data_IF_622065706170
#
_entry.id   IF_622065706170
#
_cell.length_a   1.000
_cell.length_b   1.000
_cell.length_c   1.000
_cell.angle_alpha   90.00
_cell.angle_beta   90.00
_cell.angle_gamma   90.00
#
_symmetry.space_group_name_H-M   'P 1'
#
loop_
_entity.id
_entity.type
_entity.pdbx_description
1 polymer ?
#
# COMPACT_ATOMS: atom_id res chain seq x y z
N UNK A 1 39.56 51.69 -16.61
CA UNK A 1 38.71 51.13 -15.04
C UNK A 1 37.39 51.75 -15.41
N UNK A 2 36.52 50.69 -15.43
CA UNK A 2 35.06 50.69 -16.18
C UNK A 2 34.23 50.88 -14.70
N UNK A 3 33.52 51.31 -14.56
CA UNK A 3 32.61 51.19 -13.07
C UNK A 3 31.48 49.91 -12.94
N UNK A 4 31.63 49.21 -12.20
CA UNK A 4 30.66 47.79 -11.95
C UNK A 4 29.22 47.96 -11.88
N UNK A 5 28.68 47.73 -12.60
CA UNK A 5 26.90 47.51 -12.50
C UNK A 5 26.63 46.90 -11.02
N UNK A 6 25.79 47.42 -10.63
CA UNK A 6 24.93 46.96 -9.28
C UNK A 6 24.08 46.26 -9.93
N UNK A 7 23.95 44.51 -9.26
CA UNK A 7 22.91 43.79 -9.26
C UNK A 7 21.72 44.49 -8.59
N UNK A 8 19.98 44.79 -9.13
CA UNK A 8 19.42 44.96 -7.83
C UNK A 8 18.81 43.79 -7.28
N UNK A 9 18.53 44.46 -5.85
CA UNK A 9 18.19 43.28 -4.64
C UNK A 9 16.60 42.39 -4.51
N UNK A 10 16.67 41.43 -4.01
CA UNK A 10 15.30 40.81 -4.17
C UNK A 10 14.42 41.08 -3.10
N UNK A 11 13.26 40.78 -3.79
CA UNK A 11 12.24 41.66 -2.71
C UNK A 11 12.32 40.56 -1.58
N UNK A 12 11.46 41.77 -0.63
CA UNK A 12 11.35 41.27 0.76
C UNK A 12 10.58 40.04 1.12
N UNK A 13 10.93 39.15 1.88
CA UNK A 13 9.87 37.99 2.19
C UNK A 13 8.54 38.24 3.30
N UNK A 14 7.55 37.98 3.03
CA UNK A 14 6.41 38.18 3.81
C UNK A 14 5.95 36.45 4.29
N UNK A 15 5.96 36.92 5.58
CA UNK A 15 5.32 35.53 6.36
C UNK A 15 3.96 35.09 6.23
N UNK A 16 3.62 33.93 6.01
CA UNK A 16 1.51 33.83 6.46
C UNK A 16 1.13 34.51 7.69
N UNK A 17 0.23 34.63 7.03
CA UNK A 17 -1.17 35.36 8.40
C UNK A 17 -1.75 34.56 8.97
N UNK A 18 -0.93 34.24 10.49
CA UNK A 18 -1.38 33.49 11.40
C UNK A 18 -3.32 33.57 11.45
N UNK A 19 -4.14 32.63 11.32
CA UNK A 19 -5.20 32.74 11.37
C UNK A 19 -5.59 32.99 12.74
N UNK A 20 -6.37 33.92 13.36
CA UNK A 20 -6.96 34.38 14.80
C UNK A 20 -8.20 33.90 15.20
N UNK A 21 -7.98 33.52 16.17
CA UNK A 21 -8.76 32.58 17.49
C UNK A 21 -9.81 33.59 17.58
N UNK A 22 -11.16 33.08 17.61
CA UNK A 22 -12.00 33.34 18.09
C UNK A 22 -13.75 32.74 17.71
N UNK A 23 -14.46 32.47 18.21
CA UNK A 23 -14.98 32.77 20.06
C UNK A 23 -16.07 31.81 20.33
N UNK A 24 -16.07 31.24 21.51
CA UNK A 24 -17.20 30.36 22.23
C UNK A 24 -18.32 31.06 22.47
N UNK A 25 -19.57 30.46 22.06
CA UNK A 25 -20.46 30.35 23.15
C UNK A 25 -21.28 29.51 23.42
N UNK A 26 -21.45 28.77 24.69
CA UNK A 26 -22.25 27.97 25.55
C UNK A 26 -23.60 28.59 25.65
N UNK A 27 -24.85 27.54 25.37
CA UNK A 27 -26.16 27.93 25.90
C UNK A 27 -26.67 26.05 25.90
N UNK A 28 -27.12 25.79 26.95
CA UNK A 28 -27.26 24.66 27.37
C UNK A 28 -28.68 23.79 26.52
N UNK A 29 -29.45 23.11 26.42
CA UNK A 29 -30.33 21.71 26.85
C UNK A 29 -30.08 19.94 26.66
N UNK A 30 -30.62 19.37 27.52
CA UNK A 30 -30.56 18.19 27.38
C UNK A 30 -31.60 17.36 26.73
N UNK A 31 -31.08 16.09 26.80
CA UNK A 31 -32.04 15.42 26.45
C UNK A 31 -32.63 14.49 27.09
N UNK A 32 -33.56 14.03 27.66
CA UNK A 32 -33.61 13.04 28.67
C UNK A 32 -33.00 11.61 28.30
N UNK A 33 -33.23 10.92 29.56
CA UNK A 33 -33.63 9.22 29.99
C UNK A 33 -34.38 9.08 29.35
N UNK A 34 -34.59 7.95 28.21
CA UNK A 34 -35.89 7.16 27.51
C UNK A 34 -35.14 5.39 27.41
N UNK A 35 -35.36 4.59 28.90
CA UNK A 35 -34.78 3.36 28.19
C UNK A 35 -35.70 2.02 27.15
N UNK A 36 -34.99 1.90 26.56
CA UNK A 36 -35.63 0.66 26.05
C UNK A 36 -34.39 -0.27 25.45
N UNK A 37 -33.73 -0.81 26.32
CA UNK A 37 -34.19 -2.93 26.05
C UNK A 37 -34.89 -3.09 24.96
N UNK A 38 -34.03 -3.80 24.61
CA UNK A 38 -34.67 -5.11 23.35
C UNK A 38 -34.36 -4.44 21.91
N UNK A 39 -33.27 -4.44 21.49
CA UNK A 39 -32.96 -4.86 20.01
C UNK A 39 -32.05 -5.39 20.38
N UNK A 40 -30.71 -5.64 20.71
CA UNK A 40 -29.95 -6.93 20.79
C UNK A 40 -30.38 -8.00 20.51
N UNK A 41 -31.43 -8.95 20.18
CA UNK A 41 -31.68 -9.47 19.54
C UNK A 41 -32.23 -9.97 17.79
N UNK A 42 -31.69 -9.74 17.68
CA UNK A 42 -31.90 -10.09 15.76
C UNK A 42 -30.93 -9.39 14.65
N UNK A 43 -29.42 -9.95 15.29
CA UNK A 43 -28.24 -10.00 14.17
C UNK A 43 -27.68 -11.04 14.67
N UNK A 44 -28.22 -12.36 14.71
CA UNK A 44 -27.65 -13.31 14.58
C UNK A 44 -27.36 -13.49 13.13
N UNK A 45 -26.67 -13.73 12.66
CA UNK A 45 -26.30 -13.80 11.02
C UNK A 45 -27.36 -15.06 10.41
N UNK A 46 -28.52 -15.00 10.39
CA UNK A 46 -28.73 -16.24 9.54
C UNK A 46 -27.92 -16.13 8.41
N UNK A 47 -26.86 -17.44 8.38
CA UNK A 47 -26.82 -17.51 7.06
C UNK A 47 -27.52 -17.70 5.86
N UNK A 48 -27.58 -16.37 5.26
CA UNK A 48 -28.63 -16.58 4.63
C UNK A 48 -29.19 -17.98 3.65
N UNK A 49 -30.44 -17.82 3.35
CA UNK A 49 -31.07 -19.26 2.44
C UNK A 49 -30.21 -18.47 0.76
N UNK A 50 -29.67 -20.26 0.80
CA UNK A 50 -28.62 -20.19 -0.44
C UNK A 50 -29.98 -20.69 -1.40
N UNK A 51 -29.36 -20.01 -2.38
CA UNK A 51 -30.07 -20.78 -4.21
C UNK A 51 -29.21 -21.41 -4.72
N UNK A 52 -28.84 -22.17 -4.91
CA UNK A 52 -27.44 -22.81 -6.04
C UNK A 52 -26.02 -22.22 -5.50
N UNK A 53 -26.03 -22.59 -4.01
CA UNK A 53 -24.66 -22.18 -3.48
C UNK A 53 -24.54 -20.61 -3.49
N UNK A 54 -24.86 -20.06 -3.96
CA UNK A 54 -25.09 -18.23 -4.19
C UNK A 54 -25.78 -17.95 -2.72
N UNK A 55 -25.41 -16.92 -2.14
CA UNK A 55 -26.18 -15.98 -1.57
C UNK A 55 -26.99 -14.88 -2.33
N UNK A 56 -28.51 -14.80 -1.23
CA UNK A 56 -29.66 -14.52 -1.77
C UNK A 56 -29.29 -12.65 -1.18
N UNK A 57 -28.56 -12.26 -0.32
CA UNK A 57 -28.62 -10.76 0.18
C UNK A 57 -27.24 -10.24 -0.60
N UNK A 58 -27.42 -9.02 -0.52
CA UNK A 58 -26.55 -7.89 -1.26
C UNK A 58 -25.00 -8.02 -0.20
N UNK A 59 -25.21 -8.48 1.24
CA UNK A 59 -24.09 -8.70 2.27
C UNK A 59 -23.37 -9.79 2.05
N UNK A 60 -24.78 -10.96 2.19
CA UNK A 60 -23.58 -12.41 2.09
C UNK A 60 -22.55 -12.06 0.37
N UNK A 61 -23.32 -11.28 -0.78
CA UNK A 61 -22.67 -11.82 -1.66
C UNK A 61 -21.67 -10.97 -2.38
N UNK A 62 -21.19 -9.94 -1.30
CA UNK A 62 -20.22 -8.88 -0.82
C UNK A 62 -19.00 -9.94 0.02
N UNK A 63 -19.48 -10.65 1.00
CA UNK A 63 -18.65 -11.90 2.06
C UNK A 63 -18.09 -13.11 1.06
N UNK A 64 -19.07 -13.23 0.40
CA UNK A 64 -18.89 -14.26 -0.57
C UNK A 64 -17.07 -14.22 -1.43
N UNK A 65 -17.66 -12.86 -2.40
CA UNK A 65 -16.44 -12.30 -3.20
C UNK A 65 -15.08 -12.26 -2.45
N UNK A 66 -15.77 -12.27 -0.96
CA UNK A 66 -14.09 -11.30 -0.39
C UNK A 66 -13.61 -12.12 0.42
N UNK A 67 -14.13 -13.20 0.65
CA UNK A 67 -13.57 -15.08 1.66
C UNK A 67 -12.95 -15.81 0.69
N UNK A 68 -13.63 -15.69 -0.74
CA UNK A 68 -12.51 -16.35 -1.87
C UNK A 68 -11.77 -15.56 -2.33
N UNK A 69 -11.12 -14.44 -1.92
CA UNK A 69 -10.15 -13.60 -2.49
C UNK A 69 -8.55 -14.06 -2.47
N UNK A 70 -7.99 -14.38 -3.05
CA UNK A 70 -6.49 -14.49 -2.34
C UNK A 70 -5.67 -12.96 -2.80
N UNK A 71 -6.34 -11.85 -2.83
CA UNK A 71 -5.87 -10.88 -2.42
C UNK A 71 -6.31 -9.71 -1.88
N UNK A 72 -5.79 -8.95 -2.02
CA UNK A 72 -7.01 -7.52 -1.12
C UNK A 72 -7.86 -6.67 -2.04
N UNK A 73 -9.19 -7.21 -1.82
CA UNK A 73 -10.32 -6.87 -3.12
C UNK A 73 -10.76 -5.18 -2.75
N UNK A 74 -10.55 -3.88 -3.82
CA UNK A 74 -10.92 -2.55 -4.03
C UNK A 74 -12.08 -2.86 -4.48
N UNK A 75 -12.82 -1.91 -3.89
CA UNK A 75 -14.55 -1.49 -4.40
C UNK A 75 -14.84 -1.14 -5.97
N UNK A 76 -13.74 -1.14 -6.71
CA UNK A 76 -14.47 -1.65 -8.28
C UNK A 76 -14.30 -2.99 -8.59
N UNK A 77 -13.27 -3.78 -7.82
CA UNK A 77 -13.51 -5.23 -8.19
C UNK A 77 -14.52 -5.90 -7.35
N UNK A 78 -15.19 -5.61 -6.55
CA UNK A 78 -16.05 -5.93 -5.74
C UNK A 78 -17.59 -5.75 -6.50
N UNK A 79 -17.72 -4.19 -6.82
CA UNK A 79 -18.45 -4.41 -8.51
C UNK A 79 -18.84 -4.67 -9.10
N UNK A 80 -17.42 -4.87 -9.47
CA UNK A 80 -17.13 -6.04 -11.17
C UNK A 80 -17.47 -7.34 -11.15
N UNK A 81 -17.47 -8.21 -9.90
CA UNK A 81 -17.60 -9.15 -9.66
C UNK A 81 -19.48 -9.42 -9.19
N UNK A 82 -20.06 -8.55 -8.52
CA UNK A 82 -21.04 -8.34 -8.37
C UNK A 82 -21.99 -8.35 -9.28
N UNK A 83 -21.90 -7.98 -10.30
CA UNK A 83 -22.76 -7.47 -11.73
C UNK A 83 -22.56 -9.07 -12.60
N UNK A 84 -20.59 -9.67 -12.64
CA UNK A 84 -20.35 -10.42 -13.33
C UNK A 84 -21.04 -11.85 -12.85
N UNK A 85 -21.26 -12.53 -11.73
CA UNK A 85 -21.19 -13.42 -10.71
C UNK A 85 -22.75 -13.67 -10.34
N UNK A 86 -23.79 -12.35 -10.31
CA UNK A 86 -24.90 -12.51 -9.46
C UNK A 86 -25.91 -11.29 -10.45
N UNK A 87 -25.55 -11.11 -11.73
CA UNK A 87 -26.52 -10.58 -12.50
C UNK A 87 -27.04 -8.76 -12.57
N UNK A 88 -26.41 -8.60 -11.74
CA UNK A 88 -26.48 -7.35 -11.15
C UNK A 88 -26.23 -6.26 -12.27
N UNK A 89 -26.99 -4.83 -11.82
CA UNK A 89 -26.76 -3.93 -13.26
C UNK A 89 -26.17 -2.80 -12.64
N UNK A 90 -25.30 -2.16 -13.17
CA UNK A 90 -24.71 -1.41 -12.85
C UNK A 90 -25.55 -0.11 -13.06
N UNK A 91 -25.93 0.48 -12.06
CA UNK A 91 -26.70 1.90 -11.61
C UNK A 91 -25.99 2.40 -10.81
N UNK A 92 -26.54 3.99 -10.64
CA UNK A 92 -25.94 4.95 -9.62
C UNK A 92 -26.66 4.81 -8.53
N UNK A 93 -27.59 4.03 -8.16
CA UNK A 93 -28.33 3.38 -7.08
C UNK A 93 -27.48 1.88 -6.64
N UNK A 94 -27.07 1.60 -7.58
CA UNK A 94 -26.13 0.46 -7.42
C UNK A 94 -25.12 0.52 -6.47
N UNK A 95 -24.21 1.09 -7.21
CA UNK A 95 -23.03 1.71 -6.40
C UNK A 95 -23.10 2.19 -4.78
N UNK A 96 -24.14 3.18 -4.68
CA UNK A 96 -24.31 3.71 -4.04
C UNK A 96 -24.73 3.12 -2.88
N UNK A 97 -25.74 1.67 -2.81
CA UNK A 97 -25.91 0.85 -2.16
C UNK A 97 -24.98 -0.26 -1.49
N UNK A 98 -23.89 -0.61 -2.56
CA UNK A 98 -22.68 -1.38 -2.41
C UNK A 98 -21.63 -0.65 -1.73
N UNK A 99 -21.77 0.46 -1.60
CA UNK A 99 -20.48 1.26 -1.07
C UNK A 99 -21.12 1.65 0.20
N UNK A 100 -22.78 1.63 0.64
CA UNK A 100 -23.50 1.69 2.17
C UNK A 100 -23.02 0.85 2.90
N UNK A 101 -23.25 -0.90 2.24
CA UNK A 101 -22.65 -1.93 2.63
C UNK A 101 -21.62 -2.09 2.95
N UNK A 102 -21.16 -1.56 2.08
CA UNK A 102 -18.99 -1.95 2.41
C UNK A 102 -18.73 -1.27 3.93
N UNK A 103 -19.66 -0.23 3.76
CA UNK A 103 -19.07 0.81 4.86
C UNK A 103 -20.23 1.10 6.16
N UNK A 104 -21.30 0.12 5.94
CA UNK A 104 -21.91 -0.79 7.29
C UNK A 104 -21.16 -1.87 7.73
N UNK A 105 -20.03 -3.06 6.82
CA UNK A 105 -19.47 -3.96 7.23
C UNK A 105 -18.09 -3.46 7.79
N UNK A 106 -17.72 -2.44 7.66
CA UNK A 106 -16.16 -2.10 7.85
C UNK A 106 -16.62 -1.46 9.87
N UNK A 107 -18.26 -0.67 9.55
CA UNK A 107 -18.44 -0.24 10.76
C UNK A 107 -19.04 -1.76 12.12
N UNK A 108 -19.00 -2.85 11.61
CA UNK A 108 -19.09 -3.74 12.23
C UNK A 108 -18.06 -4.64 12.49
N UNK A 109 -17.67 -4.36 13.72
CA UNK A 109 -16.43 -5.58 13.95
C UNK A 109 -16.87 -6.88 13.99
N UNK A 110 -16.34 -7.63 12.75
CA UNK A 110 -16.56 -8.66 11.89
C UNK A 110 -15.56 -9.36 12.14
N UNK A 111 -15.26 -10.66 13.04
CA UNK A 111 -14.38 -11.72 11.99
C UNK A 111 -14.17 -11.89 10.71
N UNK A 112 -15.07 -12.36 9.57
CA UNK A 112 -15.82 -12.58 8.34
C UNK A 112 -15.16 -11.37 7.38
N UNK A 113 -14.89 -9.90 8.23
CA UNK A 113 -14.44 -9.11 7.12
C UNK A 113 -13.35 -8.26 7.50
N UNK A 114 -12.66 -7.23 6.82
CA UNK A 114 -11.98 -6.53 7.21
C UNK A 114 -11.53 -5.51 6.39
N UNK A 115 -10.85 -4.07 6.73
CA UNK A 115 -10.13 -3.45 5.75
C UNK A 115 -9.21 -2.97 5.63
N UNK A 116 -8.36 -3.16 5.21
CA UNK A 116 -6.88 -2.19 4.55
C UNK A 116 -6.95 -1.22 3.75
N UNK A 117 -6.40 -0.16 3.78
CA UNK A 117 -5.67 1.16 2.79
C UNK A 117 -6.85 0.84 2.24
N UNK A 118 -8.05 0.89 2.26
CA UNK A 118 -9.53 0.60 1.32
C UNK A 118 -9.46 -0.17 0.51
N UNK A 119 -9.07 -1.15 0.79
CA UNK A 119 -9.24 -2.47 0.36
C UNK A 119 -9.49 -3.53 1.17
N UNK A 120 -10.65 -4.26 0.38
CA UNK A 120 -11.42 -5.46 1.66
C UNK A 120 -10.29 -6.55 1.40
N UNK A 121 -10.58 -7.38 2.93
CA UNK A 121 -10.43 -9.30 2.88
C UNK A 121 -11.93 -10.01 4.03
N UNK A 122 -11.23 -11.39 3.85
CA UNK A 122 -12.26 -11.99 4.27
C UNK A 122 -12.17 -12.38 5.96
N UNK A 123 -11.48 -11.72 6.60
CA UNK A 123 -11.05 -11.15 7.88
C UNK A 123 -9.80 -11.69 8.09
N UNK A 124 -9.11 -12.35 9.31
CA UNK A 124 -7.77 -12.48 9.84
C UNK A 124 -7.00 -13.78 8.86
N UNK A 125 -8.03 -14.72 9.30
CA UNK A 125 -7.15 -16.12 8.54
C UNK A 125 -7.47 -16.31 7.28
N UNK A 126 -8.11 -15.36 6.28
CA UNK A 126 -8.19 -15.17 4.77
C UNK A 126 -7.27 -14.96 4.40
N UNK A 127 -6.62 -15.42 3.20
CA UNK A 127 -5.61 -16.31 2.54
C UNK A 127 -5.06 -14.14 2.08
N UNK A 128 -6.13 -13.90 1.60
CA UNK A 128 -5.88 -12.33 1.44
C UNK A 128 -5.40 -11.36 2.07
N UNK A 129 -5.10 -11.22 3.95
CA UNK A 129 -5.01 -10.73 5.13
C UNK A 129 -3.59 -11.48 4.89
N UNK A 130 -3.36 -12.66 5.11
CA UNK A 130 -2.28 -13.12 5.66
C UNK A 130 -0.99 -13.23 4.46
N UNK A 131 -1.35 -13.03 2.80
CA UNK A 131 -0.39 -12.58 1.97
C UNK A 131 -0.11 -11.04 2.04
N UNK A 132 -0.97 -10.20 2.69
CA UNK A 132 -1.13 -8.66 2.65
C UNK A 132 0.53 -8.73 4.34
N UNK A 133 -0.13 -9.59 5.12
CA UNK A 133 1.39 -9.35 6.43
C UNK A 133 2.37 -10.02 6.03
N UNK A 134 2.36 -10.98 5.49
CA UNK A 134 3.83 -11.60 4.54
C UNK A 134 4.07 -10.51 3.91
N UNK A 135 3.58 -9.68 3.13
CA UNK A 135 3.85 -8.62 2.22
C UNK A 135 5.06 -7.52 2.91
N UNK A 136 3.89 -7.07 4.02
CA UNK A 136 4.25 -5.38 5.01
C UNK A 136 5.44 -6.02 5.75
N UNK A 137 5.52 -7.40 6.39
CA UNK A 137 6.51 -8.28 7.15
C UNK A 137 7.86 -7.99 6.09
N UNK A 138 7.58 -8.32 4.75
CA UNK A 138 9.13 -8.73 4.37
C UNK A 138 9.33 -7.24 3.78
N UNK A 139 8.51 -5.75 3.39
CA UNK A 139 9.11 -4.39 3.41
C UNK A 139 9.73 -3.82 5.07
N UNK A 140 8.73 -4.60 6.09
CA UNK A 140 9.41 -3.86 7.81
C UNK A 140 10.79 -4.63 7.71
N UNK A 141 10.86 -5.73 6.85
CA UNK A 141 12.37 -6.46 6.45
C UNK A 141 13.49 -5.60 5.85
N UNK A 142 13.21 -5.75 4.70
CA UNK A 142 13.76 -4.68 3.65
C UNK A 142 14.05 -3.08 4.17
N UNK A 143 13.21 -2.85 4.80
CA UNK A 143 13.34 -1.27 5.32
C UNK A 143 14.82 -0.93 6.42
N UNK A 144 14.47 -1.89 7.45
CA UNK A 144 15.40 -2.39 8.37
C UNK A 144 16.28 -2.87 8.02
N UNK A 145 17.00 -3.88 7.00
CA UNK A 145 18.35 -4.06 6.44
C UNK A 145 18.43 -2.70 5.43
N UNK A 146 17.79 -1.92 4.80
CA UNK A 146 18.45 -0.78 4.18
C UNK A 146 19.00 0.29 5.47
N UNK A 147 18.25 0.65 6.31
CA UNK A 147 18.59 1.16 7.58
C UNK A 147 19.81 0.87 8.46
N UNK A 148 20.14 -0.57 8.35
CA UNK A 148 21.25 -1.13 8.58
C UNK A 148 22.57 -1.00 7.67
N UNK A 149 22.63 -0.17 6.82
CA UNK A 149 23.10 0.14 5.60
C UNK A 149 23.89 -1.37 5.02
N UNK A 150 22.90 -2.14 4.89
CA UNK A 150 23.29 -3.42 3.96
C UNK A 150 22.47 -2.98 2.78
N UNK A 151 23.39 -4.17 2.18
CA UNK A 151 23.10 -4.09 0.46
C UNK A 151 22.71 -5.38 -0.25
N UNK A 152 21.67 -5.31 -0.97
CA UNK A 152 20.90 -6.92 -1.51
C UNK A 152 21.86 -7.29 -2.93
N UNK A 153 22.36 -8.29 -2.62
CA UNK A 153 23.16 -8.69 -4.13
C UNK A 153 21.91 -9.25 -5.15
N UNK A 154 22.23 -8.84 -6.23
CA UNK A 154 21.84 -8.67 -7.33
C UNK A 154 21.68 -10.35 -8.12
N UNK A 155 22.39 -11.05 -7.77
CA UNK A 155 22.65 -12.16 -8.20
C UNK A 155 21.56 -13.06 -7.47
N UNK A 156 21.38 -13.11 -6.12
CA UNK A 156 21.06 -14.45 -5.20
C UNK A 156 20.00 -13.50 -4.68
N UNK A 157 19.83 -12.03 -4.50
CA UNK A 157 18.65 -11.60 -3.28
C UNK A 157 19.46 -11.76 -2.77
N UNK A 158 20.14 -11.91 -1.91
CA UNK A 158 20.67 -12.22 -0.16
C UNK A 158 20.97 -11.04 0.16
N UNK A 159 20.42 -10.42 1.73
CA UNK A 159 21.75 -9.40 1.92
C UNK A 159 22.77 -9.16 2.23
N UNK A 160 23.76 -8.38 1.80
CA UNK A 160 25.19 -7.98 2.40
C UNK A 160 25.70 -7.01 3.03
N UNK A 161 26.15 -7.15 3.96
CA UNK A 161 26.64 -6.29 5.26
C UNK A 161 27.99 -6.15 4.79
N UNK A 162 28.62 -4.97 5.41
CA UNK A 162 29.62 -4.37 5.60
C UNK A 162 31.01 -5.10 5.33
N UNK A 163 31.09 -6.79 5.74
CA UNK A 163 31.77 -7.78 5.38
C UNK A 163 31.95 -8.00 3.83
N UNK A 164 31.37 -7.74 3.27
CA UNK A 164 30.94 -7.99 1.61
C UNK A 164 31.54 -6.64 0.47
N UNK A 165 31.76 -5.59 1.55
CA UNK A 165 32.40 -4.49 1.09
C UNK A 165 33.59 -4.62 0.86
N UNK A 166 34.19 -4.32 -0.72
CA UNK A 166 35.72 -4.52 -0.92
C UNK A 166 36.35 -3.26 -0.76
N UNK A 167 35.76 -2.22 -1.62
CA UNK A 167 36.51 -0.90 -1.83
C UNK A 167 35.14 0.42 -2.30
N UNK A 168 35.37 1.34 -2.21
CA UNK A 168 35.17 2.79 -3.30
C UNK A 168 35.32 2.54 -4.13
N UNK A 169 34.49 2.65 -5.26
CA UNK A 169 34.78 3.34 -6.80
C UNK A 169 34.12 4.88 -6.74
N UNK A 170 35.72 5.51 -6.62
CA UNK A 170 35.87 6.64 -6.83
C UNK A 170 35.50 7.50 -8.35
N UNK A 171 35.46 6.58 -8.85
CA UNK A 171 35.39 7.11 -10.30
C UNK A 171 33.49 7.26 -10.87
N UNK A 172 33.20 6.01 -10.38
CA UNK A 172 31.73 5.72 -10.62
C UNK A 172 31.08 6.44 -9.64
N UNK A 173 31.40 6.73 -8.36
CA UNK A 173 30.90 7.27 -7.30
C UNK A 173 29.98 5.85 -6.71
N UNK A 174 30.54 5.02 -6.55
CA UNK A 174 30.01 3.56 -6.13
C UNK A 174 30.57 2.76 -5.04
N UNK A 175 30.53 1.50 -5.11
CA UNK A 175 30.71 0.51 -3.84
C UNK A 175 30.80 -0.69 -4.98
N UNK A 176 32.63 -1.32 -4.65
CA UNK A 176 32.60 -2.78 -4.67
C UNK A 176 32.22 -3.46 -3.70
N UNK A 177 31.65 -4.88 -4.14
CA UNK A 177 31.03 -6.28 -3.33
C UNK A 177 31.12 -7.15 -3.70
N UNK A 178 31.57 -8.06 -2.73
CA UNK A 178 31.39 -9.85 -3.15
C UNK A 178 30.80 -10.06 -2.19
N UNK A 179 29.96 -10.79 -2.77
CA UNK A 179 28.81 -11.53 -1.68
C UNK A 179 29.22 -13.04 -1.53
N UNK A 180 29.21 -12.86 0.01
CA UNK A 180 29.57 -14.71 0.46
C UNK A 180 28.65 -15.16 0.40
N UNK A 181 27.22 -15.15 -0.29
CA UNK A 181 26.10 -16.50 -0.30
C UNK A 181 26.95 -16.80 -1.88
N UNK A 182 27.29 -16.09 -3.01
CA UNK A 182 27.42 -16.98 -4.33
C UNK A 182 28.69 -16.32 -5.08
N UNK A 183 29.48 -16.29 -4.03
CA UNK A 183 30.95 -15.87 -4.31
C UNK A 183 30.78 -14.40 -5.36
N UNK A 184 30.03 -13.99 -6.02
CA UNK A 184 29.96 -13.61 -7.23
C UNK A 184 29.85 -11.62 -6.79
N UNK A 185 30.94 -11.04 -7.90
CA UNK A 185 31.37 -9.23 -7.04
C UNK A 185 30.02 -8.63 -7.74
N UNK A 186 29.64 -7.78 -7.36
CA UNK A 186 28.80 -6.48 -7.82
C UNK A 186 28.79 -5.66 -7.46
N UNK A 187 28.30 -4.40 -7.89
CA UNK A 187 28.65 -2.97 -7.96
C UNK A 187 27.68 -1.96 -7.44
N UNK A 188 27.93 -1.03 -6.66
CA UNK A 188 26.73 -0.45 -6.25
C UNK A 188 26.81 1.04 -6.62
N UNK A 189 25.89 1.90 -7.20
CA UNK A 189 26.29 3.69 -7.75
C UNK A 189 25.48 4.49 -5.89
N UNK A 190 26.34 5.58 -6.15
CA UNK A 190 25.47 6.75 -5.16
C UNK A 190 23.98 6.94 -5.42
N UNK A 191 23.55 6.96 -7.07
CA UNK A 191 21.84 6.73 -7.44
C UNK A 191 21.27 5.61 -6.49
N UNK A 192 21.65 5.00 -6.12
CA UNK A 192 21.24 3.41 -5.46
C UNK A 192 20.82 3.98 -3.51
N UNK A 193 21.27 5.24 -3.34
CA UNK A 193 21.38 4.79 -1.55
C UNK A 193 20.51 6.38 -1.11
N UNK A 194 20.43 7.44 -1.61
CA UNK A 194 19.61 8.80 -1.08
C UNK A 194 18.46 9.08 -2.02
N UNK A 195 17.50 8.83 -0.88
CA UNK A 195 15.92 9.32 -1.39
C UNK A 195 14.68 9.39 -2.80
N UNK A 196 15.29 8.73 -3.60
CA UNK A 196 14.44 8.09 -4.76
C UNK A 196 15.11 7.38 -5.69
N UNK A 197 14.47 6.68 -5.83
CA UNK A 197 14.62 4.73 -6.47
C UNK A 197 14.87 4.72 -7.71
N UNK A 198 16.57 4.49 -8.40
CA UNK A 198 17.17 4.62 -9.27
C UNK A 198 17.39 2.89 -9.02
N UNK A 199 17.11 2.16 -9.95
CA UNK A 199 17.25 0.55 -9.94
C UNK A 199 19.10 0.55 -9.89
N UNK A 200 19.61 -0.30 -9.10
CA UNK A 200 21.32 -0.43 -9.24
C UNK A 200 21.77 -0.77 -10.68
N UNK A 201 22.29 -0.21 -11.48
CA UNK A 201 22.82 0.00 -12.81
C UNK A 201 24.06 -1.20 -12.26
N UNK A 202 24.85 -1.99 -13.77
CA UNK A 202 25.31 -2.98 -13.19
C UNK A 202 26.52 -3.06 -14.47
N UNK A 203 27.64 -2.69 -13.80
CA UNK A 203 28.98 -2.75 -14.80
C UNK A 203 29.47 -4.37 -14.29
N UNK A 204 29.43 -5.17 -14.92
CA UNK A 204 29.83 -6.24 -15.39
C UNK A 204 31.39 -6.12 -15.72
N UNK A 205 32.08 -6.34 -14.58
CA UNK A 205 33.64 -6.39 -15.60
C UNK A 205 33.28 -7.53 -16.40
N UNK A 206 34.28 -7.60 -17.18
CA UNK A 206 34.25 -8.09 -18.03
C UNK A 206 34.73 -10.07 -18.40
N UNK A 207 33.32 -10.03 -18.34
CA UNK A 207 32.52 -11.44 -18.71
C UNK A 207 31.31 -11.55 -18.96
N UNK A 208 30.89 -11.51 -19.87
CA UNK A 208 29.35 -11.70 -20.57
C UNK A 208 28.01 -10.36 -19.78
N UNK A 209 28.00 -9.54 -20.99
CA UNK A 209 26.75 -8.82 -21.16
C UNK A 209 25.85 -9.19 -21.20
N UNK A 210 25.25 -8.23 -20.13
CA UNK A 210 23.74 -8.11 -20.03
C UNK A 210 22.92 -6.60 -20.15
N UNK A 211 23.31 -6.28 -21.72
CA UNK A 211 22.76 -4.83 -22.15
C UNK A 211 21.20 -4.99 -21.92
N UNK A 212 20.40 -3.97 -21.35
CA UNK A 212 19.06 -4.22 -21.65
C UNK A 212 18.76 -3.40 -22.89
N UNK A 213 17.67 -4.32 -23.86
CA UNK A 213 17.78 -3.86 -25.68
C UNK A 213 16.91 -4.69 -26.37
N UNK A 214 15.64 -5.55 -24.99
CA UNK A 214 14.35 -6.01 -25.90
C UNK A 214 13.21 -5.36 -25.61
N UNK A 215 12.86 -4.21 -26.48
CA UNK A 215 11.69 -4.39 -26.73
C UNK A 215 10.54 -5.20 -26.41
N UNK A 216 9.43 -5.49 -25.70
CA UNK A 216 8.17 -6.04 -25.49
C UNK A 216 7.57 -6.55 -26.88
N UNK A 217 7.92 -7.34 -27.60
CA UNK A 217 6.87 -7.48 -28.56
C UNK A 217 5.61 -8.21 -28.09
N UNK A 218 4.21 -6.96 -28.70
CA UNK A 218 2.75 -7.48 -28.53
C UNK A 218 2.80 -8.90 -28.90
N UNK A 219 2.12 -10.29 -28.33
CA UNK A 219 1.79 -10.83 -28.47
C UNK A 219 0.92 -11.43 -27.43
#
# INVERSE_FOLDING_TARGET
>A
MAPRRQAPAPPPFQPPKRSTRGKIPAKNKPPSKTRLTTRQATLKAKVGTMDDGKPKTLIGRILFIIQDATNLVGMPTVKKRLIDEFDMTDSPSFRKKVAKALAKLSECDRADFGKIGGSYHGGEDSAAYLAYEEAQEAMEEEEKMKDAGCTKCCWCAQWCDDDCFIREDSIGRGSKYKCIHCDRIYWTWISDGYVYGHDVEFKKGADNFCGWGDKIPHL
#
